data_IF_075709388448
#
_entry.id   IF_075709388448
#
_cell.length_a   1.000
_cell.length_b   1.000
_cell.length_c   1.000
_cell.angle_alpha   90.00
_cell.angle_beta   90.00
_cell.angle_gamma   90.00
#
_symmetry.space_group_name_H-M   'P 1'
#
loop_
_entity.id
_entity.type
_entity.pdbx_description
1 polymer ?
#
# COMPACT_ATOMS: atom_id res chain seq x y z
N UNK A 1 -23.15 -2.67 -0.27
CA UNK A 1 -22.33 -3.27 -0.82
C UNK A 1 -20.93 -3.18 -0.32
N UNK A 2 -20.07 -3.86 0.30
CA UNK A 2 -18.64 -3.27 0.49
C UNK A 2 -17.66 -3.90 -0.60
N UNK A 3 -17.08 -3.61 -1.30
CA UNK A 3 -15.55 -3.59 -2.19
C UNK A 3 -14.24 -3.59 -1.34
N UNK A 4 -13.55 -4.68 -1.56
CA UNK A 4 -12.51 -4.21 -1.27
C UNK A 4 -11.08 -4.63 -2.43
N UNK A 5 -10.59 -3.10 -2.42
CA UNK A 5 -9.47 -2.78 -3.46
C UNK A 5 -8.23 -3.35 -3.06
N UNK A 6 -7.35 -4.23 -3.62
CA UNK A 6 -5.93 -4.58 -3.43
C UNK A 6 -5.27 -4.34 -4.84
N UNK A 7 -3.79 -3.48 -4.56
CA UNK A 7 -2.83 -2.85 -5.50
C UNK A 7 -1.59 -2.27 -4.66
N UNK A 8 -0.89 -1.49 -5.30
CA UNK A 8 0.06 -1.24 -5.05
C UNK A 8 -0.12 0.40 -4.11
N UNK A 9 -0.89 0.59 -3.07
CA UNK A 9 -1.38 1.58 -2.42
C UNK A 9 -0.11 1.87 -1.54
N UNK A 10 0.26 0.96 -1.22
CA UNK A 10 1.75 1.37 -0.40
C UNK A 10 2.73 1.99 -1.25
N UNK A 11 2.83 2.33 -2.49
CA UNK A 11 3.92 2.56 -3.27
C UNK A 11 3.81 4.32 -3.24
N UNK A 12 4.63 4.79 -2.63
CA UNK A 12 4.77 6.38 -2.72
C UNK A 12 5.18 6.73 -3.97
N UNK A 13 4.50 6.84 -5.25
CA UNK A 13 4.51 7.10 -6.00
C UNK A 13 3.09 8.30 -6.49
N UNK A 14 2.86 9.32 -7.24
CA UNK A 14 1.88 9.72 -7.66
C UNK A 14 0.27 8.79 -8.58
N UNK A 15 0.87 7.70 -9.32
CA UNK A 15 0.46 7.04 -10.00
C UNK A 15 -0.68 6.46 -9.01
N UNK A 16 0.07 4.85 -8.46
CA UNK A 16 -0.62 4.42 -7.29
C UNK A 16 -1.55 5.18 -6.36
N UNK A 17 -1.09 5.79 -5.30
CA UNK A 17 -1.65 6.93 -4.92
C UNK A 17 -2.81 7.70 -5.51
N UNK A 18 -2.56 8.29 -6.29
CA UNK A 18 -3.80 8.87 -7.03
C UNK A 18 -4.99 8.07 -7.82
N UNK A 19 -3.99 7.20 -8.23
CA UNK A 19 -5.33 5.82 -8.80
C UNK A 19 -6.30 5.31 -7.74
N UNK A 20 -5.27 4.89 -6.54
CA UNK A 20 -6.10 4.22 -5.19
C UNK A 20 -7.16 4.94 -4.67
N UNK A 21 -6.80 6.19 -5.07
CA UNK A 21 -7.57 7.87 -4.06
C UNK A 21 -8.55 7.27 -5.65
N UNK A 22 -8.70 7.41 -6.32
CA UNK A 22 -10.21 7.91 -7.55
C UNK A 22 -10.46 6.67 -7.45
N UNK A 23 -10.26 5.53 -7.46
CA UNK A 23 -10.84 4.62 -7.33
C UNK A 23 -12.16 4.38 -6.14
N UNK A 24 -11.24 4.53 -4.94
CA UNK A 24 -12.37 4.54 -3.96
C UNK A 24 -13.71 5.96 -3.79
N UNK A 25 -13.32 6.91 -4.65
CA UNK A 25 -14.55 8.01 -5.06
C UNK A 25 -14.90 7.82 -5.89
N UNK A 26 -14.94 6.84 -6.84
CA UNK A 26 -15.63 6.09 -8.03
C UNK A 26 -16.43 5.25 -7.46
N UNK A 27 -16.01 4.59 -6.50
CA UNK A 27 -17.24 3.61 -6.11
C UNK A 27 -18.05 3.97 -4.94
N UNK A 28 -17.33 4.98 -4.70
CA UNK A 28 -18.06 5.53 -3.79
C UNK A 28 -19.00 6.37 -4.57
N UNK A 29 -18.72 7.50 -5.37
CA UNK A 29 -20.29 7.36 -6.31
C UNK A 29 -21.26 6.84 -6.83
N UNK A 30 -20.58 5.21 -7.15
CA UNK A 30 -21.63 4.61 -7.43
C UNK A 30 -22.16 3.88 -5.89
N UNK A 31 -22.31 4.32 -4.93
CA UNK A 31 -22.96 3.81 -3.70
C UNK A 31 -22.38 2.50 -3.44
N UNK A 32 -21.05 2.26 -3.60
CA UNK A 32 -20.08 0.98 -2.83
C UNK A 32 -19.70 1.74 -1.75
N UNK A 33 -19.35 0.64 -0.75
CA UNK A 33 -18.27 1.40 0.34
C UNK A 33 -17.10 0.85 -0.29
N UNK A 34 -16.05 2.01 -0.67
CA UNK A 34 -14.84 1.34 -0.62
C UNK A 34 -14.07 0.92 0.40
N UNK A 35 -13.26 0.32 0.78
CA UNK A 35 -12.19 0.00 1.82
C UNK A 35 -10.62 -0.63 0.37
N UNK A 36 -9.45 0.04 0.98
CA UNK A 36 -8.27 -0.66 0.50
C UNK A 36 -7.72 -1.37 1.47
N UNK A 37 -7.72 -2.52 0.68
CA UNK A 37 -7.04 -3.52 1.62
C UNK A 37 -5.44 -3.87 2.05
N UNK A 38 -5.31 -3.19 3.37
CA UNK A 38 -3.65 -2.91 3.54
C UNK A 38 -3.02 -3.93 3.50
N UNK A 39 -2.55 -4.12 2.17
CA UNK A 39 -1.53 -5.50 1.60
C UNK A 39 -0.43 -5.06 1.13
N UNK A 40 0.09 -4.43 2.31
CA UNK A 40 1.81 -3.89 1.91
C UNK A 40 3.15 -5.12 1.76
N UNK A 41 3.69 -5.58 1.34
CA UNK A 41 4.87 -6.33 1.04
C UNK A 41 6.15 -5.26 1.60
N UNK A 42 7.30 -5.95 2.13
CA UNK A 42 8.41 -5.63 2.82
C UNK A 42 9.20 -5.25 1.19
N UNK A 43 8.92 -5.88 0.40
CA UNK A 43 9.54 -6.20 -0.86
C UNK A 43 9.24 -4.64 -1.59
N UNK A 44 8.13 -3.88 -1.64
CA UNK A 44 7.56 -2.94 -2.23
C UNK A 44 7.61 -1.74 -1.14
N UNK A 45 7.52 -1.92 0.41
CA UNK A 45 7.57 -0.99 1.09
C UNK A 45 9.29 -0.39 1.46
N UNK A 46 10.43 -1.20 1.26
CA UNK A 46 11.50 -1.32 1.16
C UNK A 46 12.17 -0.51 -0.10
N UNK A 47 11.34 -0.42 -1.12
CA UNK A 47 11.77 0.45 -2.50
C UNK A 47 11.15 2.30 -1.86
N UNK A 48 10.27 1.94 -1.03
CA UNK A 48 9.93 3.89 -0.98
C UNK A 48 10.42 4.61 0.77
N UNK A 49 10.76 3.21 2.03
CA UNK A 49 10.79 4.26 2.38
C UNK A 49 12.87 4.27 2.34
N UNK A 50 12.92 5.76 2.77
CA UNK A 50 14.53 5.98 2.82
C UNK A 50 15.38 5.41 3.71
N UNK A 51 14.69 5.15 4.92
CA UNK A 51 15.80 4.59 6.00
C UNK A 51 16.11 3.24 5.82
N UNK A 52 14.85 1.74 5.87
CA UNK A 52 15.67 0.40 5.00
C UNK A 52 15.95 0.23 6.09
N UNK A 53 15.60 0.35 7.60
CA UNK A 53 15.58 -0.44 9.12
C UNK A 53 14.67 -0.47 10.19
N UNK A 54 15.00 -1.54 10.50
CA UNK A 54 14.11 -2.35 11.46
C UNK A 54 14.58 -2.13 12.93
N UNK A 55 15.51 -2.04 13.07
CA UNK A 55 16.38 -2.01 14.44
C UNK A 55 16.07 -0.66 14.90
N UNK A 56 15.23 -0.02 15.96
CA UNK A 56 14.74 1.13 16.22
C UNK A 56 16.22 2.20 16.71
N UNK A 57 17.35 1.80 17.12
CA UNK A 57 18.53 2.64 17.27
C UNK A 57 19.09 2.99 15.81
N UNK A 58 19.46 1.96 15.41
CA UNK A 58 19.99 2.88 13.65
C UNK A 58 18.71 3.03 12.74
N UNK A 59 17.92 3.20 13.12
CA UNK A 59 16.51 3.51 12.68
C UNK A 59 16.59 5.06 12.79
N UNK A 60 17.02 5.62 14.43
CA UNK A 60 17.13 6.66 14.36
C UNK A 60 18.19 7.42 14.45
N UNK A 61 19.39 6.32 13.91
CA UNK A 61 20.61 6.97 13.49
C UNK A 61 20.62 7.04 12.21
N UNK A 62 20.00 6.83 11.37
CA UNK A 62 19.70 6.66 9.99
C UNK A 62 18.90 7.58 9.51
N UNK A 63 17.92 8.37 10.62
CA UNK A 63 17.15 9.38 9.91
C UNK A 63 17.85 10.34 10.47
N UNK A 64 18.28 10.80 11.70
CA UNK A 64 19.61 11.83 11.86
C UNK A 64 20.18 12.27 10.54
N UNK A 65 21.09 11.07 10.22
CA UNK A 65 21.82 11.72 9.13
C UNK A 65 21.39 11.65 7.78
N UNK A 66 19.86 11.35 7.43
CA UNK A 66 19.36 11.69 6.31
C UNK A 66 18.82 13.12 6.23
N UNK A 67 18.32 13.42 7.96
CA UNK A 67 17.66 15.11 8.30
C UNK A 67 19.13 15.76 7.72
N UNK A 68 20.05 15.36 7.71
CA UNK A 68 21.53 16.21 7.63
C UNK A 68 21.49 16.19 6.00
N UNK A 69 21.51 15.21 5.46
CA UNK A 69 22.38 14.64 3.72
C UNK A 69 21.30 14.97 2.86
N UNK A 70 19.80 14.50 2.80
CA UNK A 70 18.96 14.34 2.18
C UNK A 70 17.43 14.57 2.97
N UNK A 71 17.12 15.66 3.13
CA UNK A 71 15.62 16.13 4.38
C UNK A 71 14.66 16.08 3.05
N UNK A 72 14.77 16.38 2.10
CA UNK A 72 13.65 16.13 0.82
C UNK A 72 12.98 14.94 1.06
N UNK A 73 13.94 13.88 0.82
CA UNK A 73 13.41 12.12 0.96
C UNK A 73 12.63 11.81 1.95
N UNK A 74 13.19 12.42 3.10
CA UNK A 74 12.24 12.26 4.45
C UNK A 74 10.80 12.94 4.31
N UNK A 75 11.08 14.12 3.84
CA UNK A 75 9.78 14.69 3.81
C UNK A 75 8.62 14.34 3.08
N UNK A 76 9.24 13.88 1.54
CA UNK A 76 8.76 13.36 0.67
C UNK A 76 7.89 11.74 1.10
N UNK A 77 8.44 11.38 1.49
CA UNK A 77 7.96 9.65 2.55
C UNK A 77 7.23 10.00 3.41
N UNK A 78 6.88 11.15 4.80
CA UNK A 78 6.09 11.65 5.39
C UNK A 78 5.05 12.12 5.12
N UNK A 79 5.21 12.82 3.63
CA UNK A 79 3.85 13.38 2.62
C UNK A 79 3.06 12.38 2.33
N UNK A 80 3.76 11.52 1.57
CA UNK A 80 2.97 10.27 1.07
C UNK A 80 2.48 9.42 2.57
N UNK A 81 3.01 9.07 2.95
CA UNK A 81 2.33 8.15 4.18
C UNK A 81 1.38 9.03 4.68
N UNK A 82 1.32 10.80 5.32
CA UNK A 82 0.17 11.32 5.78
C UNK A 82 -1.09 11.24 4.44
N UNK A 83 -0.30 11.27 3.38
CA UNK A 83 -1.52 11.02 2.44
C UNK A 83 -2.31 10.17 2.51
N UNK A 84 -1.79 8.69 2.55
CA UNK A 84 -2.00 7.43 2.57
C UNK A 84 -3.15 7.64 3.78
N UNK A 85 -2.76 7.77 5.13
CA UNK A 85 -3.43 7.72 6.17
C UNK A 85 -4.85 8.74 6.23
N UNK A 86 -4.58 9.89 5.74
CA UNK A 86 -5.78 11.04 5.98
C UNK A 86 -6.67 10.63 4.84
N UNK A 87 -6.79 9.49 3.70
CA UNK A 87 -7.34 9.50 2.35
C UNK A 87 -7.88 8.33 2.23
N UNK A 88 -6.77 7.31 2.36
CA UNK A 88 -7.15 5.56 2.33
C UNK A 88 -7.83 4.86 3.33
N UNK A 89 -9.34 4.59 2.81
CA UNK A 89 -10.19 3.56 4.26
C UNK A 89 -9.67 2.39 4.20
N UNK A 90 -8.17 2.49 4.81
CA UNK A 90 -7.42 1.25 5.00
C UNK A 90 -8.22 0.20 6.49
N UNK A 91 -8.41 -1.24 5.23
CA UNK A 91 -8.72 -2.47 5.76
C UNK A 91 -7.62 -3.44 6.20
N UNK A 92 -7.20 -3.33 7.50
CA UNK A 92 -6.34 -4.33 8.50
C UNK A 92 -4.92 -4.06 7.99
N UNK A 93 -4.04 -5.05 8.36
CA UNK A 93 -2.71 -4.46 8.14
C UNK A 93 -1.97 -6.36 7.31
N UNK A 94 -1.90 -6.03 6.37
CA UNK A 94 -0.78 -7.32 5.96
C UNK A 94 0.29 -7.15 5.52
N UNK A 95 0.82 -8.11 6.10
CA UNK A 95 2.32 -7.80 5.19
C UNK A 95 3.00 -9.31 4.44
N UNK A 96 1.90 -10.37 4.22
CA UNK A 96 2.37 -11.55 3.64
C UNK A 96 1.01 -12.36 2.76
N UNK A 97 1.19 -13.33 1.77
CA UNK A 97 -0.24 -13.50 1.21
C UNK A 97 -0.85 -14.09 2.61
N UNK A 98 -0.29 -14.92 3.49
CA UNK A 98 -0.89 -15.83 4.60
C UNK A 98 -1.43 -14.88 5.58
N UNK A 99 -1.36 -14.08 5.76
CA UNK A 99 -1.44 -12.59 6.86
C UNK A 99 -3.14 -12.61 6.70
N UNK A 100 -3.32 -12.59 5.12
CA UNK A 100 -5.11 -12.16 4.84
C UNK A 100 -5.78 -13.23 5.68
N UNK A 101 -6.66 -12.68 6.15
CA UNK A 101 -7.44 -13.35 7.19
C UNK A 101 -9.15 -13.07 6.55
N UNK A 102 -9.91 -14.44 7.66
CA UNK A 102 -11.18 -14.72 7.16
C UNK A 102 -12.45 -13.38 6.86
N UNK A 103 -11.86 -12.50 7.87
CA UNK A 103 -12.21 -11.33 7.33
C UNK A 103 -12.23 -10.67 6.00
N UNK A 104 -10.72 -10.96 5.63
CA UNK A 104 -10.50 -10.15 4.16
C UNK A 104 -11.17 -10.66 3.32
N UNK A 105 -11.91 -12.12 3.50
CA UNK A 105 -12.75 -12.80 2.83
C UNK A 105 -14.31 -12.54 3.11
N UNK A 106 -14.47 -11.77 3.97
CA UNK A 106 -15.85 -11.30 4.02
C UNK A 106 -16.41 -10.45 3.22
N UNK A 107 -15.65 -10.14 2.53
CA UNK A 107 -16.42 -8.38 1.47
C UNK A 107 -17.29 -9.07 0.49
N UNK A 108 -17.52 -8.23 -0.09
CA UNK A 108 -19.42 -8.63 -1.14
C UNK A 108 -18.24 -8.61 -2.44
N UNK A 109 -17.58 -7.66 -2.70
CA UNK A 109 -16.69 -7.75 -3.46
C UNK A 109 -15.21 -7.14 -3.79
N UNK A 110 -14.21 -7.85 -4.68
CA UNK A 110 -12.95 -7.39 -4.56
C UNK A 110 -12.31 -7.59 -5.97
N UNK A 111 -12.14 -6.26 -5.88
CA UNK A 111 -10.94 -5.51 -7.35
C UNK A 111 -9.41 -5.25 -7.20
N UNK A 112 -8.84 -5.63 -8.03
CA UNK A 112 -7.28 -5.73 -7.94
C UNK A 112 -7.06 -4.70 -9.49
N UNK A 113 -5.99 -4.56 -10.57
CA UNK A 113 -5.65 -4.06 -11.34
C UNK A 113 -4.15 -2.62 -10.54
N UNK A 114 -4.15 -1.96 -11.81
CA UNK A 114 -2.90 -1.14 -12.28
C UNK A 114 -1.96 -1.76 -13.53
N UNK A 115 -0.80 -1.37 -14.07
CA UNK A 115 0.29 -1.63 -14.52
C UNK A 115 1.35 -2.25 -13.69
N UNK A 116 1.60 -1.64 -12.79
CA UNK A 116 2.18 -2.62 -11.80
C UNK A 116 2.18 -3.63 -11.52
N UNK A 117 0.38 -3.96 -11.16
CA UNK A 117 -0.40 -5.62 -10.75
C UNK A 117 0.17 -6.59 -11.88
N UNK A 118 0.38 -5.97 -13.17
CA UNK A 118 0.76 -7.14 -13.78
C UNK A 118 2.32 -7.21 -14.11
N UNK A 119 3.31 -6.40 -13.37
CA UNK A 119 4.14 -6.38 -13.72
C UNK A 119 4.99 -6.83 -12.60
N UNK A 120 5.19 -8.57 -12.97
CA UNK A 120 6.17 -9.12 -12.22
C UNK A 120 7.29 -9.44 -11.36
N UNK A 121 7.93 -9.00 -12.16
CA UNK A 121 9.31 -8.17 -11.98
C UNK A 121 9.47 -7.15 -10.91
N UNK A 122 8.46 -6.22 -10.65
CA UNK A 122 9.31 -5.35 -9.92
C UNK A 122 8.55 -5.37 -8.49
N UNK A 123 7.36 -6.80 -8.50
CA UNK A 123 7.18 -7.36 -6.87
C UNK A 123 8.01 -8.47 -6.38
N UNK A 124 8.63 -8.30 -6.86
CA UNK A 124 9.89 -10.00 -6.47
C UNK A 124 9.31 -11.33 -6.44
N UNK A 125 8.27 -11.47 -8.15
CA UNK A 125 7.52 -12.64 -8.34
C UNK A 125 5.92 -12.49 -8.85
N UNK A 126 5.82 -13.74 -8.86
CA UNK A 126 4.19 -14.06 -8.46
C UNK A 126 3.58 -13.98 -6.95
N UNK A 127 2.80 -13.13 -7.11
CA UNK A 127 2.09 -12.72 -5.66
C UNK A 127 0.75 -12.84 -5.87
N UNK A 128 0.27 -13.82 -5.13
CA UNK A 128 -1.74 -14.48 -5.20
C UNK A 128 -2.10 -13.31 -4.97
N UNK A 129 -2.03 -12.68 -4.00
CA UNK A 129 -2.65 -11.91 -3.13
C UNK A 129 -3.60 -10.67 -4.38
N UNK A 130 -2.56 -10.39 -5.15
CA UNK A 130 -3.20 -9.19 -6.68
C UNK A 130 -3.75 -10.34 -7.85
N UNK A 131 -3.86 -11.48 -7.20
CA UNK A 131 -4.53 -12.41 -8.30
C UNK A 131 -5.94 -12.64 -7.83
N UNK A 132 -6.32 -12.52 -6.81
CA UNK A 132 -7.34 -12.36 -5.73
C UNK A 132 -7.93 -13.81 -5.25
N UNK A 133 -6.50 -14.62 -5.19
CA UNK A 133 -6.48 -16.15 -5.60
C UNK A 133 -7.10 -16.07 -3.47
N UNK A 134 -7.16 -15.93 -3.00
CA UNK A 134 -7.79 -15.28 -1.62
C UNK A 134 -9.22 -14.91 -0.78
N UNK A 135 -9.73 -14.89 -2.35
CA UNK A 135 -11.39 -14.69 -1.98
C UNK A 135 -12.31 -15.94 -3.34
#
# INVERSE_FOLDING_TARGET
MKAGVITFHSAHNFGASLQTWALQQALADLGVEPCVINYHTPVIDNLYDPIKETDPKLRAKKIKRLQKKNPASLLRYERYSKFIEDNFNLFGNYTCYEDLTNETRELDAYITGSDQVWNSQHIGGYDPAYFLEFA
#
